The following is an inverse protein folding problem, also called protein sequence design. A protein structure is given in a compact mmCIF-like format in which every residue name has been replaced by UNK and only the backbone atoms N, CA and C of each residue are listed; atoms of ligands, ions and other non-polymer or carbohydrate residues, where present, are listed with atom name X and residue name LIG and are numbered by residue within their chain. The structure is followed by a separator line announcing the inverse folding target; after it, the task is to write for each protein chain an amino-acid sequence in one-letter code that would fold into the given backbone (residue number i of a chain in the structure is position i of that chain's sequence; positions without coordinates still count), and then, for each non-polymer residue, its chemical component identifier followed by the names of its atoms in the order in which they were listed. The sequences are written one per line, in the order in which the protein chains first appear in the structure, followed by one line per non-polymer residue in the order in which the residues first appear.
data_IF_512496612685
#
_entry.id   IF_512496612685
#
_cell.length_a   1.000
_cell.length_b   1.000
_cell.length_c   1.000
_cell.angle_alpha   90.00
_cell.angle_beta   90.00
_cell.angle_gamma   90.00
#
_symmetry.space_group_name_H-M   'P 1'
#
loop_
_entity.id
_entity.type
_entity.pdbx_description
1 polymer ?
2 non-polymer ?
3 non-polymer ?
4 water ?
#
# COMPACT_ATOMS: atom_id res chain seq x y z
N UNK A 8 -29.51 -23.05 17.64
CA UNK A 8 -28.67 -21.88 17.40
C UNK A 8 -28.23 -21.81 15.93
N UNK A 9 -29.13 -21.38 15.06
CA UNK A 9 -28.86 -21.25 13.63
C UNK A 9 -28.82 -19.79 13.24
N UNK A 10 -27.84 -19.43 12.41
CA UNK A 10 -27.67 -18.05 11.98
C UNK A 10 -28.90 -17.54 11.24
N UNK A 11 -29.34 -16.33 11.59
CA UNK A 11 -30.30 -15.62 10.74
C UNK A 11 -30.15 -14.13 10.98
N UNK A 12 -30.09 -13.37 9.90
CA UNK A 12 -29.77 -11.95 10.01
C UNK A 12 -30.25 -11.22 8.78
N UNK A 13 -30.52 -9.91 8.95
CA UNK A 13 -30.81 -9.01 7.85
C UNK A 13 -29.64 -8.05 7.75
N UNK A 14 -29.09 -7.91 6.55
CA UNK A 14 -27.89 -7.10 6.35
C UNK A 14 -28.14 -6.15 5.19
N UNK A 15 -27.62 -4.93 5.30
CA UNK A 15 -27.64 -4.00 4.18
C UNK A 15 -26.72 -4.53 3.07
N UNK A 16 -27.27 -4.68 1.86
CA UNK A 16 -26.54 -5.33 0.78
C UNK A 16 -25.23 -4.62 0.48
N UNK A 17 -25.27 -3.29 0.33
CA UNK A 17 -24.07 -2.55 -0.04
C UNK A 17 -22.96 -2.76 0.99
N UNK A 18 -23.33 -2.88 2.27
CA UNK A 18 -22.32 -3.10 3.30
C UNK A 18 -21.71 -4.48 3.16
N UNK A 19 -22.54 -5.50 2.91
CA UNK A 19 -22.02 -6.84 2.73
C UNK A 19 -21.12 -6.91 1.50
N UNK A 20 -21.52 -6.24 0.41
CA UNK A 20 -20.70 -6.21 -0.80
C UNK A 20 -19.30 -5.70 -0.48
N UNK A 21 -19.21 -4.56 0.23
CA UNK A 21 -17.90 -3.99 0.54
C UNK A 21 -17.04 -4.96 1.36
N UNK A 22 -17.63 -5.58 2.39
CA UNK A 22 -16.87 -6.51 3.23
C UNK A 22 -16.37 -7.70 2.42
N UNK A 23 -17.21 -8.22 1.52
CA UNK A 23 -16.80 -9.36 0.71
C UNK A 23 -15.69 -8.96 -0.25
N UNK A 24 -15.67 -7.71 -0.70
CA UNK A 24 -14.56 -7.26 -1.52
C UNK A 24 -13.24 -7.40 -0.80
N UNK A 25 -13.21 -7.07 0.50
CA UNK A 25 -11.96 -7.24 1.25
C UNK A 25 -11.64 -8.71 1.45
N UNK A 26 -12.69 -9.53 1.63
CA UNK A 26 -12.47 -10.96 1.79
C UNK A 26 -11.89 -11.57 0.52
N UNK A 27 -12.42 -11.18 -0.63
CA UNK A 27 -11.89 -11.68 -1.89
C UNK A 27 -10.43 -11.31 -2.08
N UNK A 28 -10.05 -10.07 -1.73
CA UNK A 28 -8.68 -9.62 -1.95
C UNK A 28 -7.68 -10.38 -1.09
N UNK A 29 -8.15 -11.07 -0.05
CA UNK A 29 -7.25 -11.84 0.82
C UNK A 29 -6.90 -13.18 0.18
N UNK A 30 -7.87 -13.81 -0.46
CA UNK A 30 -7.67 -15.13 -1.03
C UNK A 30 -7.29 -15.04 -2.50
N UNK A 36 -4.62 -24.88 -0.27
CA UNK A 36 -5.51 -25.38 0.78
C UNK A 36 -6.96 -25.03 0.47
N UNK A 37 -7.83 -26.05 0.44
CA UNK A 37 -9.25 -25.80 0.15
C UNK A 37 -9.93 -24.88 1.14
N UNK A 38 -9.55 -24.95 2.43
CA UNK A 38 -10.21 -24.14 3.46
C UNK A 38 -10.03 -22.64 3.22
N UNK A 39 -9.01 -22.24 2.48
CA UNK A 39 -8.79 -20.82 2.20
C UNK A 39 -9.83 -20.24 1.26
N UNK A 40 -10.53 -21.08 0.50
CA UNK A 40 -11.57 -20.64 -0.43
C UNK A 40 -12.87 -20.25 0.27
N UNK A 41 -12.97 -20.45 1.58
CA UNK A 41 -14.22 -20.23 2.29
C UNK A 41 -14.13 -19.00 3.18
N UNK A 42 -15.30 -18.51 3.57
CA UNK A 42 -15.42 -17.38 4.49
C UNK A 42 -16.32 -17.83 5.63
N UNK A 43 -15.95 -17.50 6.85
CA UNK A 43 -16.78 -17.84 8.00
C UNK A 43 -17.66 -16.65 8.34
N UNK A 44 -18.96 -16.90 8.51
CA UNK A 44 -19.92 -15.87 8.90
C UNK A 44 -20.42 -16.22 10.30
N UNK A 45 -20.25 -15.29 11.24
CA UNK A 45 -20.66 -15.51 12.62
C UNK A 45 -21.59 -14.38 13.04
N UNK A 46 -22.84 -14.72 13.35
CA UNK A 46 -23.82 -13.73 13.77
C UNK A 46 -23.90 -13.77 15.29
N UNK A 47 -23.52 -12.66 15.94
CA UNK A 47 -23.54 -12.63 17.39
C UNK A 47 -23.53 -11.19 17.87
N UNK A 48 -24.35 -10.92 18.89
CA UNK A 48 -24.35 -9.64 19.59
C UNK A 48 -24.42 -8.47 18.62
N UNK A 49 -25.45 -8.46 17.78
CA UNK A 49 -25.72 -7.35 16.89
C UNK A 49 -24.80 -7.21 15.68
N UNK A 50 -23.87 -8.12 15.48
CA UNK A 50 -22.92 -7.97 14.40
C UNK A 50 -22.80 -9.26 13.61
N UNK A 51 -22.42 -9.12 12.35
CA UNK A 51 -21.94 -10.23 11.54
C UNK A 51 -20.41 -10.13 11.48
N UNK A 52 -19.73 -11.17 11.91
CA UNK A 52 -18.27 -11.24 11.78
C UNK A 52 -17.92 -12.11 10.58
N UNK A 53 -17.14 -11.56 9.64
CA UNK A 53 -16.67 -12.27 8.47
C UNK A 53 -15.18 -12.55 8.62
N UNK A 54 -14.79 -13.83 8.56
CA UNK A 54 -13.40 -14.23 8.70
C UNK A 54 -12.90 -14.84 7.40
N UNK A 55 -11.74 -14.35 6.95
CA UNK A 55 -11.02 -14.86 5.80
C UNK A 55 -9.56 -15.06 6.17
N UNK A 56 -8.95 -16.10 5.59
CA UNK A 56 -7.54 -16.35 5.90
C UNK A 56 -6.87 -16.98 4.69
N UNK A 57 -5.57 -16.73 4.58
CA UNK A 57 -4.72 -17.50 3.66
C UNK A 57 -3.47 -17.92 4.42
N UNK A 58 -2.36 -18.16 3.71
CA UNK A 58 -1.14 -18.64 4.35
C UNK A 58 -0.49 -17.59 5.24
N UNK A 59 -0.75 -16.29 5.01
CA UNK A 59 0.00 -15.24 5.67
C UNK A 59 -0.88 -14.25 6.43
N UNK A 60 -2.17 -14.19 6.12
CA UNK A 60 -3.09 -13.20 6.65
C UNK A 60 -4.28 -13.87 7.31
N UNK A 61 -4.79 -13.23 8.35
CA UNK A 61 -6.10 -13.58 8.91
C UNK A 61 -6.87 -12.28 9.07
N UNK A 62 -8.01 -12.20 8.42
CA UNK A 62 -8.82 -10.99 8.37
C UNK A 62 -10.15 -11.24 9.05
N UNK A 63 -10.50 -10.38 10.00
CA UNK A 63 -11.78 -10.45 10.68
C UNK A 63 -12.47 -9.10 10.57
N UNK A 64 -13.66 -9.10 9.97
CA UNK A 64 -14.45 -7.88 9.83
C UNK A 64 -15.76 -8.04 10.59
N UNK A 65 -16.16 -7.02 11.33
CA UNK A 65 -17.46 -7.02 11.96
C UNK A 65 -18.29 -5.88 11.40
N UNK A 66 -19.50 -6.18 10.96
CA UNK A 66 -20.43 -5.16 10.46
C UNK A 66 -21.74 -5.28 11.22
N UNK A 67 -22.34 -4.14 11.54
CA UNK A 67 -23.63 -4.15 12.20
C UNK A 67 -24.69 -4.71 11.27
N UNK A 68 -25.47 -5.66 11.77
CA UNK A 68 -26.60 -6.22 11.07
C UNK A 68 -27.74 -6.40 12.08
N UNK A 69 -28.88 -6.83 11.58
CA UNK A 69 -30.01 -7.22 12.44
C UNK A 69 -29.85 -8.70 12.72
N UNK A 70 -29.32 -9.03 13.90
CA UNK A 70 -29.13 -10.43 14.29
C UNK A 70 -30.46 -10.96 14.80
N UNK A 71 -31.12 -11.77 13.98
CA UNK A 71 -32.39 -12.40 14.37
C UNK A 71 -32.18 -13.73 15.09
N UNK A 72 -31.11 -14.44 14.76
CA UNK A 72 -30.74 -15.65 15.47
C UNK A 72 -29.24 -15.84 15.36
N UNK A 73 -28.59 -16.14 16.48
CA UNK A 73 -27.13 -16.23 16.50
C UNK A 73 -26.66 -17.58 15.99
N UNK A 74 -25.54 -17.58 15.27
CA UNK A 74 -24.98 -18.83 14.78
C UNK A 74 -23.82 -18.53 13.85
N UNK A 75 -23.24 -19.61 13.30
CA UNK A 75 -22.09 -19.48 12.42
C UNK A 75 -22.18 -20.50 11.29
N UNK A 76 -21.72 -20.10 10.09
CA UNK A 76 -21.58 -20.99 8.96
C UNK A 76 -20.32 -20.60 8.20
N UNK A 77 -19.84 -21.52 7.36
CA UNK A 77 -18.83 -21.20 6.36
C UNK A 77 -19.36 -21.55 4.97
N UNK A 78 -19.00 -20.71 4.00
CA UNK A 78 -19.50 -20.84 2.63
C UNK A 78 -18.41 -20.34 1.69
N UNK A 79 -18.54 -20.68 0.40
CA UNK A 79 -17.58 -20.25 -0.60
C UNK A 79 -17.54 -18.73 -0.70
N UNK A 80 -16.34 -18.14 -0.57
CA UNK A 80 -16.24 -16.68 -0.70
C UNK A 80 -16.63 -16.22 -2.11
N UNK A 81 -16.08 -16.85 -3.13
CA UNK A 81 -16.40 -16.47 -4.51
C UNK A 81 -17.90 -16.57 -4.80
N UNK A 82 -18.51 -17.68 -4.42
CA UNK A 82 -19.94 -17.85 -4.71
C UNK A 82 -20.77 -16.78 -4.00
N UNK A 83 -20.54 -16.60 -2.69
CA UNK A 83 -21.32 -15.62 -1.94
C UNK A 83 -21.15 -14.22 -2.50
N UNK A 84 -19.91 -13.80 -2.78
CA UNK A 84 -19.72 -12.44 -3.28
C UNK A 84 -20.26 -12.28 -4.69
N UNK A 85 -20.09 -13.28 -5.55
CA UNK A 85 -20.64 -13.19 -6.90
C UNK A 85 -22.14 -12.97 -6.87
N UNK A 86 -22.84 -13.65 -5.95
CA UNK A 86 -24.29 -13.53 -5.88
C UNK A 86 -24.67 -12.18 -5.32
N UNK A 87 -24.10 -11.81 -4.17
CA UNK A 87 -24.56 -10.65 -3.44
C UNK A 87 -24.34 -9.37 -4.25
N UNK A 88 -23.24 -9.30 -5.00
CA UNK A 88 -22.99 -8.08 -5.75
C UNK A 88 -23.89 -7.93 -6.97
N UNK A 89 -24.69 -8.95 -7.29
CA UNK A 89 -25.67 -8.82 -8.36
C UNK A 89 -27.09 -8.69 -7.83
N UNK A 90 -27.25 -8.55 -6.53
CA UNK A 90 -28.61 -8.45 -6.05
C UNK A 90 -29.02 -6.99 -5.94
N UNK A 91 -30.19 -6.60 -6.47
CA UNK A 91 -30.58 -5.18 -6.44
C UNK A 91 -31.23 -4.74 -5.13
N UNK A 92 -31.51 -5.66 -4.22
CA UNK A 92 -32.22 -5.34 -2.99
C UNK A 92 -31.32 -4.52 -2.06
N UNK A 93 -31.92 -3.54 -1.37
CA UNK A 93 -31.14 -2.76 -0.41
C UNK A 93 -30.81 -3.54 0.85
N UNK A 94 -31.59 -4.57 1.19
CA UNK A 94 -31.29 -5.47 2.30
C UNK A 94 -31.45 -6.90 1.85
N UNK A 95 -30.72 -7.80 2.49
CA UNK A 95 -30.84 -9.23 2.26
C UNK A 95 -31.04 -9.94 3.59
N UNK A 96 -31.77 -11.05 3.56
CA UNK A 96 -31.86 -11.95 4.72
C UNK A 96 -31.01 -13.18 4.48
N UNK A 97 -30.15 -13.50 5.44
CA UNK A 97 -29.31 -14.69 5.42
C UNK A 97 -29.82 -15.66 6.48
N UNK A 98 -30.16 -16.88 6.08
CA UNK A 98 -30.68 -17.87 7.01
C UNK A 98 -29.95 -19.18 6.80
N UNK A 99 -29.34 -19.71 7.86
CA UNK A 99 -28.84 -21.08 7.87
C UNK A 99 -30.01 -22.05 8.04
N UNK A 100 -30.15 -22.98 7.10
CA UNK A 100 -31.15 -24.05 7.18
C UNK A 100 -30.46 -25.35 7.58
N UNK A 101 -31.26 -26.30 8.06
CA UNK A 101 -30.67 -27.52 8.60
C UNK A 101 -30.44 -28.59 7.54
N UNK A 102 -29.96 -28.19 6.36
CA UNK A 102 -29.51 -29.15 5.35
C UNK A 102 -28.07 -28.81 4.98
N UNK A 103 -27.35 -28.17 5.89
CA UNK A 103 -26.02 -27.62 5.60
C UNK A 103 -26.08 -26.70 4.38
N UNK A 104 -26.93 -25.69 4.50
CA UNK A 104 -27.25 -24.78 3.40
C UNK A 104 -27.51 -23.40 3.98
N UNK A 105 -27.04 -22.39 3.28
CA UNK A 105 -27.32 -21.00 3.59
C UNK A 105 -28.30 -20.46 2.55
N UNK A 106 -29.45 -19.96 3.02
CA UNK A 106 -30.39 -19.26 2.17
C UNK A 106 -30.06 -17.78 2.15
N UNK A 107 -29.92 -17.21 0.95
CA UNK A 107 -29.82 -15.76 0.76
C UNK A 107 -31.11 -15.34 0.08
N UNK A 108 -31.85 -14.45 0.72
CA UNK A 108 -33.18 -14.08 0.24
C UNK A 108 -33.25 -12.59 -0.01
N UNK A 109 -33.57 -12.22 -1.26
CA UNK A 109 -34.05 -10.90 -1.59
C UNK A 109 -35.55 -10.90 -1.74
N UNK A 110 -36.08 -9.80 -2.29
CA UNK A 110 -37.54 -9.66 -2.35
C UNK A 110 -38.16 -10.66 -3.31
N UNK A 111 -37.52 -10.91 -4.44
CA UNK A 111 -38.10 -11.80 -5.44
C UNK A 111 -37.23 -13.01 -5.76
N UNK A 112 -36.09 -13.17 -5.11
CA UNK A 112 -35.16 -14.22 -5.50
C UNK A 112 -34.62 -14.90 -4.25
N UNK A 113 -34.18 -16.14 -4.43
CA UNK A 113 -33.66 -16.94 -3.34
C UNK A 113 -32.49 -17.77 -3.85
N UNK A 114 -31.41 -17.81 -3.06
CA UNK A 114 -30.22 -18.59 -3.37
C UNK A 114 -29.95 -19.50 -2.20
N UNK A 115 -29.76 -20.79 -2.47
CA UNK A 115 -29.38 -21.74 -1.42
C UNK A 115 -27.97 -22.23 -1.69
N UNK A 116 -27.03 -21.89 -0.79
CA UNK A 116 -25.63 -22.25 -0.94
C UNK A 116 -25.30 -23.40 0.00
N UNK A 117 -24.58 -24.39 -0.50
CA UNK A 117 -24.04 -25.42 0.37
C UNK A 117 -23.05 -24.79 1.34
N UNK A 118 -23.13 -25.18 2.62
CA UNK A 118 -22.18 -24.72 3.64
C UNK A 118 -21.21 -25.83 3.96
N UNK A 119 -20.09 -25.45 4.56
CA UNK A 119 -19.09 -26.39 5.01
C UNK A 119 -18.98 -26.34 6.53
N UNK A 120 -18.53 -27.42 7.15
CA UNK A 120 -18.51 -27.45 8.63
C UNK A 120 -17.65 -26.33 9.21
N UNK A 121 -18.26 -25.55 10.11
CA UNK A 121 -17.54 -24.49 10.81
C UNK A 121 -16.32 -25.05 11.55
N UNK A 122 -16.40 -26.29 12.03
CA UNK A 122 -15.30 -26.87 12.79
C UNK A 122 -14.05 -27.09 11.96
N UNK A 123 -14.14 -27.01 10.63
CA UNK A 123 -12.98 -27.11 9.76
C UNK A 123 -12.46 -25.75 9.34
N UNK A 124 -12.98 -24.70 9.88
CA UNK A 124 -12.43 -23.41 9.53
C UNK A 124 -11.44 -22.98 10.61
N UNK A 125 -10.26 -22.50 10.24
CA UNK A 125 -9.25 -22.15 11.25
C UNK A 125 -9.60 -20.92 12.03
N UNK A 126 -9.39 -20.98 13.35
CA UNK A 126 -9.47 -19.79 14.17
C UNK A 126 -8.18 -18.99 14.07
N UNK A 127 -8.25 -17.72 14.47
CA UNK A 127 -7.12 -16.82 14.37
C UNK A 127 -6.14 -17.11 15.49
N UNK A 128 -4.84 -16.99 15.19
CA UNK A 128 -3.82 -17.10 16.21
C UNK A 128 -3.77 -15.81 17.02
N UNK A 129 -2.81 -15.68 17.93
CA UNK A 129 -2.75 -14.56 18.86
C UNK A 129 -1.40 -13.85 18.77
N UNK A 130 -1.32 -12.68 19.39
CA UNK A 130 -0.08 -11.93 19.44
C UNK A 130 0.18 -11.54 20.90
N UNK A 131 1.46 -11.52 21.27
CA UNK A 131 1.91 -11.01 22.57
C UNK A 131 2.79 -9.82 22.20
N UNK A 132 2.23 -8.63 22.05
CA UNK A 132 2.98 -7.53 21.42
C UNK A 132 4.13 -7.03 22.29
N UNK A 133 5.25 -6.75 21.63
CA UNK A 133 6.36 -6.06 22.28
C UNK A 133 6.06 -4.56 22.40
N UNK A 134 5.40 -3.98 21.41
CA UNK A 134 4.94 -2.60 21.47
C UNK A 134 3.58 -2.54 20.81
N UNK A 135 2.77 -1.56 21.23
CA UNK A 135 1.52 -1.28 20.52
C UNK A 135 1.28 0.22 20.60
N UNK A 136 0.60 0.75 19.58
CA UNK A 136 0.38 2.18 19.49
C UNK A 136 -0.71 2.42 18.47
N UNK A 137 -1.26 3.64 18.50
CA UNK A 137 -2.36 4.05 17.64
C UNK A 137 -1.90 5.23 16.79
N UNK A 138 -2.21 5.18 15.49
CA UNK A 138 -2.00 6.30 14.58
C UNK A 138 -3.24 6.45 13.72
N UNK A 139 -3.36 7.59 13.06
CA UNK A 139 -4.51 7.81 12.20
C UNK A 139 -4.41 6.97 10.94
N UNK A 140 -5.57 6.55 10.42
CA UNK A 140 -5.58 5.78 9.19
C UNK A 140 -4.97 6.57 8.03
N UNK A 141 -5.21 7.87 7.97
CA UNK A 141 -4.69 8.66 6.86
C UNK A 141 -3.18 8.77 6.92
N UNK A 142 -2.61 8.84 8.12
CA UNK A 142 -1.15 8.85 8.24
C UNK A 142 -0.56 7.50 7.86
N UNK A 143 -1.23 6.41 8.25
CA UNK A 143 -0.70 5.10 7.89
C UNK A 143 -0.79 4.86 6.39
N UNK A 144 -1.89 5.30 5.77
CA UNK A 144 -2.03 5.15 4.32
C UNK A 144 -0.89 5.85 3.59
N UNK A 145 -0.54 7.06 4.03
CA UNK A 145 0.52 7.82 3.39
C UNK A 145 1.85 7.07 3.43
N UNK A 146 2.23 6.54 4.61
CA UNK A 146 3.56 5.93 4.68
C UNK A 146 3.62 4.64 3.88
N UNK A 147 2.49 3.92 3.76
CA UNK A 147 2.47 2.72 2.92
C UNK A 147 2.46 3.11 1.44
N UNK A 148 1.68 4.13 1.08
CA UNK A 148 1.68 4.58 -0.30
C UNK A 148 3.04 5.10 -0.72
N UNK A 149 3.82 5.63 0.22
CA UNK A 149 5.13 6.15 -0.16
C UNK A 149 6.20 5.09 -0.24
N UNK A 150 5.92 3.86 0.17
CA UNK A 150 6.94 2.82 0.23
C UNK A 150 6.59 1.54 -0.52
N UNK A 151 5.32 1.31 -0.87
CA UNK A 151 4.95 0.02 -1.44
C UNK A 151 5.58 -0.21 -2.82
N UNK A 152 5.87 0.85 -3.55
CA UNK A 152 6.31 0.71 -4.94
C UNK A 152 7.79 0.33 -5.07
N UNK A 153 8.61 0.54 -4.04
CA UNK A 153 10.04 0.26 -4.13
C UNK A 153 10.43 -0.98 -3.33
N UNK A 154 9.48 -1.87 -3.05
CA UNK A 154 9.79 -3.20 -2.55
C UNK A 154 10.51 -3.99 -3.63
N UNK A 155 11.52 -4.77 -3.23
CA UNK A 155 12.17 -5.67 -4.17
C UNK A 155 11.23 -6.82 -4.54
N UNK A 156 11.40 -7.32 -5.76
CA UNK A 156 10.49 -8.32 -6.29
C UNK A 156 11.15 -9.66 -6.63
N UNK A 157 12.48 -9.77 -6.60
CA UNK A 157 13.11 -11.06 -6.79
C UNK A 157 13.18 -11.79 -5.46
N UNK A 158 12.79 -13.07 -5.46
CA UNK A 158 12.57 -13.83 -4.24
C UNK A 158 13.87 -14.30 -3.58
N UNK A 159 15.03 -14.02 -4.16
CA UNK A 159 16.28 -14.40 -3.51
C UNK A 159 16.58 -13.49 -2.32
N UNK A 160 16.55 -12.17 -2.53
CA UNK A 160 16.77 -11.20 -1.45
C UNK A 160 15.50 -11.13 -0.62
N UNK A 161 15.35 -12.13 0.27
CA UNK A 161 14.13 -12.23 1.07
C UNK A 161 13.90 -10.99 1.92
N UNK A 162 14.95 -10.48 2.57
CA UNK A 162 14.78 -9.38 3.50
C UNK A 162 14.44 -8.05 2.82
N UNK A 163 14.25 -8.03 1.51
CA UNK A 163 13.85 -6.82 0.80
C UNK A 163 12.43 -6.87 0.24
N UNK A 164 11.76 -8.02 0.32
CA UNK A 164 10.45 -8.20 -0.29
C UNK A 164 9.32 -7.77 0.64
N UNK A 165 9.57 -6.77 1.47
CA UNK A 165 8.55 -6.24 2.35
C UNK A 165 8.85 -4.79 2.70
N UNK A 166 7.98 -4.22 3.51
CA UNK A 166 8.14 -2.85 3.99
C UNK A 166 8.63 -2.91 5.43
N UNK A 167 9.80 -2.33 5.69
CA UNK A 167 10.32 -2.26 7.05
C UNK A 167 9.50 -1.25 7.84
N UNK A 168 8.83 -1.70 8.89
CA UNK A 168 8.08 -0.82 9.79
C UNK A 168 8.82 -0.78 11.12
N UNK A 169 9.23 0.41 11.55
CA UNK A 169 9.98 0.43 12.79
C UNK A 169 9.81 1.75 13.51
N UNK A 170 9.82 1.65 14.84
CA UNK A 170 9.75 2.80 15.74
C UNK A 170 11.17 3.17 16.13
N UNK A 171 11.54 4.43 15.91
CA UNK A 171 12.80 4.98 16.40
C UNK A 171 12.48 6.30 17.08
N UNK A 172 12.87 6.41 18.36
CA UNK A 172 12.54 7.57 19.21
C UNK A 172 11.02 7.65 19.28
N UNK A 173 10.40 8.80 19.04
CA UNK A 173 8.95 8.92 18.99
C UNK A 173 8.44 9.00 17.56
N UNK A 174 9.12 8.35 16.63
CA UNK A 174 8.72 8.38 15.23
C UNK A 174 8.55 6.96 14.70
N UNK A 175 7.60 6.81 13.78
CA UNK A 175 7.27 5.51 13.20
C UNK A 175 7.56 5.60 11.71
N UNK A 176 8.46 4.77 11.23
CA UNK A 176 8.95 4.82 9.85
C UNK A 176 8.42 3.63 9.07
N UNK A 177 8.13 3.86 7.79
CA UNK A 177 8.10 2.81 6.79
C UNK A 177 9.27 3.03 5.85
N UNK A 178 9.93 1.94 5.45
CA UNK A 178 11.09 2.02 4.56
C UNK A 178 11.08 0.81 3.64
N UNK A 179 11.44 1.04 2.37
CA UNK A 179 11.53 -0.05 1.41
C UNK A 179 12.68 0.23 0.44
N UNK A 180 13.31 -0.84 -0.03
CA UNK A 180 14.36 -0.68 -1.02
C UNK A 180 14.43 -1.94 -1.86
N UNK A 181 14.87 -1.78 -3.11
CA UNK A 181 15.18 -2.91 -3.97
C UNK A 181 16.64 -2.91 -4.40
N UNK A 182 17.48 -2.11 -3.76
CA UNK A 182 18.86 -1.99 -4.14
C UNK A 182 19.14 -0.94 -5.18
N UNK A 183 18.10 -0.45 -5.86
CA UNK A 183 18.26 0.63 -6.83
C UNK A 183 17.70 1.95 -6.35
N UNK A 184 16.70 1.91 -5.48
CA UNK A 184 16.10 3.11 -4.91
C UNK A 184 15.69 2.83 -3.48
N UNK A 185 15.43 3.91 -2.75
CA UNK A 185 15.10 3.86 -1.34
C UNK A 185 13.94 4.81 -1.10
N UNK A 186 12.96 4.35 -0.35
CA UNK A 186 11.78 5.14 -0.02
C UNK A 186 11.57 5.09 1.49
N UNK A 187 11.38 6.25 2.10
CA UNK A 187 11.19 6.37 3.55
C UNK A 187 10.07 7.36 3.80
N UNK A 188 9.13 6.97 4.68
CA UNK A 188 8.04 7.86 5.07
C UNK A 188 7.72 7.62 6.54
N UNK A 189 7.46 8.69 7.29
CA UNK A 189 7.32 8.48 8.73
C UNK A 189 6.26 9.40 9.33
N UNK A 190 5.89 9.04 10.57
CA UNK A 190 4.84 9.66 11.37
C UNK A 190 5.42 9.90 12.76
N UNK A 191 5.10 11.05 13.35
CA UNK A 191 5.49 11.33 14.72
C UNK A 191 4.47 10.72 15.68
N UNK A 192 4.97 9.96 16.67
CA UNK A 192 4.09 9.29 17.62
C UNK A 192 3.77 10.20 18.80
N UNK A 193 2.58 10.01 19.36
CA UNK A 193 2.12 10.85 20.47
C UNK A 193 2.97 10.63 21.72
N UNK A 194 3.15 9.37 22.13
CA UNK A 194 3.91 9.04 23.33
C UNK A 194 5.20 8.33 22.96
N UNK A 195 6.13 8.29 23.91
CA UNK A 195 7.34 7.50 23.75
C UNK A 195 7.01 6.02 23.81
N UNK A 196 7.87 5.22 23.19
CA UNK A 196 7.58 3.83 22.88
C UNK A 196 8.90 3.13 22.54
N UNK A 197 9.04 1.88 22.97
CA UNK A 197 10.30 1.17 22.76
C UNK A 197 10.61 1.04 21.28
N UNK A 198 11.89 1.12 20.94
CA UNK A 198 12.33 0.92 19.57
C UNK A 198 12.12 -0.54 19.16
N UNK A 199 11.54 -0.75 17.98
CA UNK A 199 11.17 -2.08 17.53
C UNK A 199 10.90 -2.02 16.03
N UNK A 200 11.14 -3.13 15.34
CA UNK A 200 10.94 -3.16 13.91
C UNK A 200 10.55 -4.52 13.40
N UNK A 201 9.75 -4.53 12.31
CA UNK A 201 9.30 -5.74 11.63
C UNK A 201 9.29 -5.48 10.14
N UNK A 202 9.30 -6.55 9.35
CA UNK A 202 9.21 -6.45 7.88
C UNK A 202 7.85 -6.99 7.45
N UNK A 203 7.00 -6.12 6.93
CA UNK A 203 5.65 -6.46 6.56
C UNK A 203 5.64 -6.98 5.13
N UNK A 204 5.09 -8.18 4.87
CA UNK A 204 5.07 -8.70 3.50
C UNK A 204 4.28 -7.79 2.59
N UNK A 205 4.64 -7.81 1.29
CA UNK A 205 4.04 -6.92 0.31
C UNK A 205 2.52 -7.12 0.23
N UNK A 206 2.09 -8.38 0.10
CA UNK A 206 0.64 -8.65 0.04
C UNK A 206 -0.06 -8.11 1.27
N UNK A 207 0.54 -8.30 2.44
CA UNK A 207 -0.06 -7.78 3.67
C UNK A 207 -0.16 -6.26 3.63
N UNK A 208 0.88 -5.58 3.12
CA UNK A 208 0.84 -4.13 2.98
C UNK A 208 -0.27 -3.72 2.02
N UNK A 209 -0.41 -4.44 0.91
CA UNK A 209 -1.44 -4.10 -0.05
C UNK A 209 -2.82 -4.20 0.60
N UNK A 210 -3.06 -5.25 1.37
CA UNK A 210 -4.39 -5.47 1.95
C UNK A 210 -4.71 -4.42 3.01
N UNK A 211 -3.78 -4.14 3.92
CA UNK A 211 -4.12 -3.17 4.95
C UNK A 211 -4.25 -1.78 4.35
N UNK A 212 -3.53 -1.49 3.27
CA UNK A 212 -3.70 -0.19 2.63
C UNK A 212 -5.12 -0.03 2.12
N UNK A 213 -5.65 -1.05 1.42
CA UNK A 213 -7.04 -0.99 0.95
C UNK A 213 -8.01 -0.78 2.10
N UNK A 214 -7.77 -1.45 3.23
CA UNK A 214 -8.67 -1.36 4.37
C UNK A 214 -8.67 0.05 4.95
N UNK A 215 -7.48 0.65 5.15
CA UNK A 215 -7.47 1.97 5.77
C UNK A 215 -7.96 3.03 4.79
N UNK A 216 -7.78 2.81 3.48
CA UNK A 216 -8.27 3.80 2.53
C UNK A 216 -9.78 3.78 2.38
N UNK A 217 -10.46 2.75 2.87
CA UNK A 217 -11.91 2.70 2.75
C UNK A 217 -12.54 3.95 3.35
N UNK A 218 -13.61 4.43 2.72
CA UNK A 218 -14.24 5.67 3.15
C UNK A 218 -14.75 5.59 4.59
N UNK A 219 -15.04 4.39 5.09
CA UNK A 219 -15.48 4.26 6.49
C UNK A 219 -14.32 4.36 7.48
N UNK A 220 -13.09 4.12 7.04
CA UNK A 220 -11.95 4.05 7.94
C UNK A 220 -10.95 5.19 7.79
N UNK A 221 -10.96 5.87 6.65
CA UNK A 221 -9.87 6.78 6.29
C UNK A 221 -9.76 7.95 7.25
N UNK A 222 -10.85 8.32 7.91
CA UNK A 222 -10.82 9.45 8.84
C UNK A 222 -10.68 8.99 10.29
N UNK A 223 -10.45 7.70 10.52
CA UNK A 223 -10.37 7.18 11.89
C UNK A 223 -8.94 6.71 12.19
N UNK A 224 -8.80 5.86 13.20
CA UNK A 224 -7.49 5.45 13.69
C UNK A 224 -7.30 3.96 13.51
N UNK A 225 -6.03 3.57 13.49
CA UNK A 225 -5.64 2.17 13.37
C UNK A 225 -4.65 1.87 14.49
N UNK A 226 -4.93 0.83 15.26
CA UNK A 226 -3.99 0.38 16.28
C UNK A 226 -3.06 -0.65 15.65
N UNK A 227 -1.78 -0.56 16.00
CA UNK A 227 -0.75 -1.44 15.46
C UNK A 227 -0.05 -2.12 16.62
N UNK A 228 0.00 -3.44 16.58
CA UNK A 228 0.65 -4.23 17.62
C UNK A 228 1.75 -5.06 16.95
N UNK A 229 2.95 -4.96 17.49
CA UNK A 229 4.13 -5.58 16.89
C UNK A 229 4.71 -6.61 17.84
N UNK A 230 5.11 -7.76 17.29
CA UNK A 230 5.94 -8.70 18.02
C UNK A 230 6.99 -9.26 17.06
N UNK A 231 7.86 -10.12 17.58
CA UNK A 231 8.94 -10.63 16.76
C UNK A 231 8.45 -11.56 15.65
N UNK A 232 7.22 -12.07 15.72
CA UNK A 232 6.81 -13.05 14.73
C UNK A 232 5.49 -12.72 14.05
N UNK A 233 4.80 -11.64 14.43
CA UNK A 233 3.63 -11.23 13.68
C UNK A 233 3.28 -9.78 14.00
N UNK A 234 2.42 -9.21 13.18
CA UNK A 234 1.90 -7.87 13.36
C UNK A 234 0.39 -7.94 13.33
N UNK A 235 -0.27 -7.16 14.18
CA UNK A 235 -1.72 -7.12 14.22
C UNK A 235 -2.18 -5.68 14.03
N UNK A 236 -3.10 -5.49 13.09
CA UNK A 236 -3.74 -4.22 12.83
C UNK A 236 -5.17 -4.28 13.35
N UNK A 237 -5.59 -3.24 14.06
CA UNK A 237 -6.99 -3.08 14.42
C UNK A 237 -7.43 -1.75 13.83
N UNK A 238 -8.14 -1.82 12.71
CA UNK A 238 -8.51 -0.63 11.96
C UNK A 238 -9.90 -0.20 12.37
N UNK A 239 -10.01 0.99 12.95
CA UNK A 239 -11.28 1.58 13.36
C UNK A 239 -12.14 0.57 14.12
N UNK A 240 -11.50 -0.13 15.07
CA UNK A 240 -12.16 -1.04 16.01
C UNK A 240 -12.64 -2.36 15.39
N UNK A 241 -13.30 -2.31 14.25
CA UNK A 241 -14.10 -3.43 13.78
C UNK A 241 -13.45 -4.26 12.69
N UNK A 242 -12.24 -3.94 12.27
CA UNK A 242 -11.56 -4.75 11.26
C UNK A 242 -10.18 -5.11 11.78
N UNK A 243 -9.89 -6.40 11.86
CA UNK A 243 -8.64 -6.90 12.40
C UNK A 243 -7.93 -7.67 11.30
N UNK A 244 -6.64 -7.38 11.13
CA UNK A 244 -5.81 -8.10 10.17
C UNK A 244 -4.56 -8.56 10.90
N UNK A 245 -4.34 -9.87 10.94
CA UNK A 245 -3.19 -10.49 11.58
C UNK A 245 -2.29 -11.03 10.49
N UNK A 246 -1.00 -10.66 10.51
CA UNK A 246 -0.13 -10.99 9.39
C UNK A 246 1.16 -11.62 9.90
N UNK A 247 1.66 -12.57 9.12
CA UNK A 247 3.02 -13.03 9.31
C UNK A 247 4.00 -11.94 8.90
N UNK A 248 5.26 -12.12 9.26
CA UNK A 248 6.32 -11.18 8.91
C UNK A 248 7.36 -11.87 8.03
N UNK A 249 8.13 -11.06 7.30
CA UNK A 249 9.30 -11.58 6.62
C UNK A 249 10.41 -11.73 7.64
N UNK A 250 10.98 -12.93 7.73
CA UNK A 250 11.98 -13.25 8.75
C UNK A 250 13.35 -12.91 8.17
N UNK A 251 13.75 -11.66 8.33
CA UNK A 251 15.05 -11.21 7.89
C UNK A 251 15.43 -9.95 8.64
N UNK A 252 16.69 -9.57 8.48
CA UNK A 252 17.19 -8.32 9.06
C UNK A 252 17.15 -7.26 7.99
N UNK A 253 16.50 -6.14 8.30
CA UNK A 253 16.49 -5.08 7.28
C UNK A 253 17.74 -4.24 7.41
N UNK A 254 18.43 -3.94 6.31
CA UNK A 254 19.69 -3.20 6.40
C UNK A 254 19.47 -1.80 6.97
N UNK A 255 20.47 -1.31 7.68
CA UNK A 255 20.45 0.06 8.19
C UNK A 255 20.59 1.01 7.01
N UNK A 256 19.46 1.52 6.54
CA UNK A 256 19.39 2.21 5.25
C UNK A 256 19.91 3.64 5.30
N UNK A 257 20.00 4.25 6.49
CA UNK A 257 20.59 5.58 6.58
C UNK A 257 22.01 5.62 6.00
N UNK A 258 22.60 4.45 5.73
CA UNK A 258 23.90 4.40 5.05
C UNK A 258 23.79 4.88 3.60
N UNK A 259 22.61 4.81 3.01
CA UNK A 259 22.43 5.15 1.60
C UNK A 259 21.74 6.51 1.41
N UNK A 260 21.51 7.25 2.49
CA UNK A 260 20.99 8.62 2.40
C UNK A 260 22.16 9.58 2.34
N UNK A 261 22.19 10.51 1.38
CA UNK A 261 23.26 11.51 1.34
C UNK A 261 23.01 12.65 2.32
N UNK A 262 24.09 13.10 2.96
CA UNK A 262 23.99 14.09 4.04
C UNK A 262 24.15 15.53 3.56
N UNK A 263 24.59 15.73 2.32
CA UNK A 263 24.84 17.06 1.80
C UNK A 263 24.40 17.13 0.33
N UNK A 264 24.38 18.35 -0.20
CA UNK A 264 24.03 18.61 -1.59
C UNK A 264 24.72 19.90 -2.01
N UNK A 265 25.09 19.97 -3.29
CA UNK A 265 25.63 21.22 -3.85
C UNK A 265 24.59 21.97 -4.68
N UNK A 266 23.55 21.30 -5.16
CA UNK A 266 22.56 22.00 -5.99
C UNK A 266 21.27 21.22 -5.92
N UNK A 267 20.18 21.91 -6.27
CA UNK A 267 18.87 21.27 -6.31
C UNK A 267 18.07 21.81 -7.48
N UNK A 268 17.33 20.92 -8.11
CA UNK A 268 16.30 21.31 -9.06
C UNK A 268 14.99 21.38 -8.30
N UNK A 269 14.18 22.39 -8.63
CA UNK A 269 12.79 22.44 -8.18
C UNK A 269 11.91 22.58 -9.41
N UNK A 270 10.90 21.72 -9.52
CA UNK A 270 10.12 21.67 -10.76
C UNK A 270 8.69 21.29 -10.42
N UNK A 271 7.75 21.86 -11.18
CA UNK A 271 6.37 21.45 -11.10
C UNK A 271 6.28 19.94 -11.28
N UNK A 272 5.70 19.26 -10.29
CA UNK A 272 5.73 17.79 -10.28
C UNK A 272 5.04 17.22 -11.51
N UNK A 273 3.88 17.75 -11.87
CA UNK A 273 3.09 17.16 -12.94
C UNK A 273 3.79 17.30 -14.29
N UNK A 274 4.33 18.49 -14.60
CA UNK A 274 4.98 18.65 -15.89
C UNK A 274 6.21 17.76 -15.97
N UNK A 275 6.87 17.54 -14.83
CA UNK A 275 8.05 16.68 -14.80
C UNK A 275 7.68 15.23 -15.07
N UNK A 276 6.68 14.73 -14.33
CA UNK A 276 6.20 13.38 -14.52
C UNK A 276 5.70 13.15 -15.94
N UNK A 277 4.90 14.08 -16.45
CA UNK A 277 4.33 13.89 -17.79
C UNK A 277 5.42 13.91 -18.86
N UNK A 278 6.43 14.77 -18.70
CA UNK A 278 7.50 14.83 -19.70
C UNK A 278 8.35 13.56 -19.67
N UNK A 279 8.72 13.11 -18.47
CA UNK A 279 9.45 11.85 -18.33
C UNK A 279 8.69 10.72 -18.98
N UNK A 280 7.37 10.68 -18.79
CA UNK A 280 6.60 9.58 -19.35
C UNK A 280 6.67 9.58 -20.87
N UNK A 281 6.49 10.73 -21.51
CA UNK A 281 6.46 10.63 -22.97
C UNK A 281 7.84 10.43 -23.54
N UNK A 282 8.88 10.99 -22.93
CA UNK A 282 10.23 10.80 -23.44
C UNK A 282 10.67 9.35 -23.29
N UNK A 283 10.28 8.69 -22.19
CA UNK A 283 10.64 7.29 -21.98
C UNK A 283 9.96 6.33 -22.95
N UNK A 284 8.92 6.76 -23.68
CA UNK A 284 8.26 5.86 -24.63
C UNK A 284 9.27 5.27 -25.60
N UNK A 285 10.24 6.09 -26.04
CA UNK A 285 11.18 5.66 -27.07
C UNK A 285 12.21 4.65 -26.56
N UNK A 286 12.40 4.51 -25.25
CA UNK A 286 13.43 3.61 -24.75
C UNK A 286 13.02 2.17 -24.95
N UNK A 287 14.00 1.28 -24.83
CA UNK A 287 13.80 -0.17 -24.85
C UNK A 287 14.13 -0.73 -23.47
N UNK A 288 13.70 -1.98 -23.23
CA UNK A 288 13.89 -2.59 -21.92
C UNK A 288 15.37 -2.83 -21.60
N UNK A 289 16.19 -3.08 -22.62
CA UNK A 289 17.61 -3.30 -22.39
C UNK A 289 18.34 -2.04 -21.93
N UNK A 290 17.72 -0.87 -22.05
CA UNK A 290 18.36 0.39 -21.66
C UNK A 290 17.28 1.39 -21.24
N UNK A 291 16.64 1.12 -20.10
CA UNK A 291 15.54 1.95 -19.61
C UNK A 291 16.14 3.12 -18.85
N UNK A 292 16.43 4.18 -19.57
CA UNK A 292 17.08 5.35 -19.01
C UNK A 292 16.61 6.60 -19.73
N UNK A 293 16.40 7.67 -18.97
CA UNK A 293 16.24 8.98 -19.54
C UNK A 293 17.37 9.87 -19.01
N UNK A 294 17.66 10.92 -19.76
CA UNK A 294 18.76 11.83 -19.47
C UNK A 294 18.18 13.20 -19.11
N UNK A 295 18.65 13.78 -18.01
CA UNK A 295 18.32 15.14 -17.62
C UNK A 295 19.54 16.01 -17.85
N UNK A 296 19.39 17.06 -18.65
CA UNK A 296 20.44 18.05 -18.83
C UNK A 296 19.96 19.35 -18.18
N UNK A 297 20.49 19.64 -17.00
CA UNK A 297 20.02 20.71 -16.15
C UNK A 297 20.86 21.96 -16.33
N UNK A 298 20.20 23.10 -16.54
CA UNK A 298 20.87 24.39 -16.53
C UNK A 298 19.95 25.39 -15.84
N UNK A 299 20.53 26.55 -15.55
CA UNK A 299 19.75 27.65 -15.00
C UNK A 299 18.56 28.00 -15.90
N UNK A 300 18.78 28.06 -17.22
CA UNK A 300 17.76 28.52 -18.15
C UNK A 300 16.79 27.42 -18.56
N UNK A 301 17.26 26.20 -18.75
CA UNK A 301 16.38 25.15 -19.27
C UNK A 301 16.72 23.82 -18.63
N UNK A 302 15.74 22.92 -18.64
CA UNK A 302 15.95 21.52 -18.40
C UNK A 302 15.62 20.79 -19.69
N UNK A 303 16.54 19.96 -20.16
CA UNK A 303 16.31 19.11 -21.32
C UNK A 303 16.17 17.67 -20.85
N UNK A 304 15.06 17.03 -21.21
CA UNK A 304 14.80 15.63 -20.91
C UNK A 304 14.84 14.88 -22.23
N UNK A 305 15.74 13.90 -22.33
CA UNK A 305 15.93 13.20 -23.60
C UNK A 305 16.17 11.73 -23.34
N UNK A 306 16.00 10.93 -24.39
CA UNK A 306 16.23 9.49 -24.31
C UNK A 306 16.50 8.97 -25.71
N UNK A 307 17.09 7.77 -25.77
CA UNK A 307 17.39 7.07 -27.01
C UNK A 307 16.93 5.63 -26.85
N UNK A 308 16.48 5.03 -27.96
CA UNK A 308 16.11 3.63 -27.95
C UNK A 308 16.69 2.96 -29.20
N UNK A 309 17.47 1.90 -29.01
CA UNK A 309 18.17 1.32 -30.14
C UNK A 309 17.18 0.78 -31.16
N UNK A 310 17.42 1.10 -32.43
CA UNK A 310 16.56 0.71 -33.55
C UNK A 310 15.13 1.24 -33.40
N UNK A 311 14.93 2.24 -32.53
CA UNK A 311 13.64 2.91 -32.43
C UNK A 311 13.75 4.39 -32.74
N UNK A 312 14.63 5.11 -32.07
CA UNK A 312 14.87 6.50 -32.35
C UNK A 312 15.30 7.21 -31.08
N UNK A 313 15.02 8.51 -31.03
CA UNK A 313 15.38 9.34 -29.89
C UNK A 313 14.28 10.37 -29.67
N UNK A 314 14.36 11.06 -28.53
CA UNK A 314 13.33 12.00 -28.13
C UNK A 314 13.95 13.03 -27.20
N UNK A 315 13.37 14.21 -27.17
CA UNK A 315 13.87 15.30 -26.35
C UNK A 315 12.73 16.27 -26.07
N UNK A 316 12.64 16.75 -24.83
CA UNK A 316 11.70 17.80 -24.47
C UNK A 316 12.45 18.88 -23.69
N UNK A 317 12.07 20.15 -23.91
CA UNK A 317 12.70 21.29 -23.25
C UNK A 317 11.70 21.91 -22.29
N UNK A 318 12.14 22.13 -21.05
CA UNK A 318 11.39 22.86 -20.04
C UNK A 318 12.21 24.08 -19.67
N UNK A 319 11.60 25.25 -19.74
CA UNK A 319 12.35 26.47 -19.52
C UNK A 319 12.08 27.03 -18.13
N UNK A 320 13.02 27.84 -17.65
CA UNK A 320 12.96 28.38 -16.30
C UNK A 320 11.68 29.18 -16.11
N UNK A 321 11.02 28.96 -14.98
CA UNK A 321 9.78 29.66 -14.71
C UNK A 321 9.52 29.66 -13.21
N UNK A 322 9.05 30.78 -12.71
CA UNK A 322 8.66 30.90 -11.31
C UNK A 322 7.16 30.75 -11.11
N UNK A 323 6.40 30.50 -12.17
CA UNK A 323 4.96 30.28 -12.06
C UNK A 323 4.70 28.88 -11.52
N UNK A 324 3.75 28.78 -10.59
CA UNK A 324 3.47 27.50 -9.94
C UNK A 324 3.11 26.42 -10.95
N UNK A 325 2.34 26.79 -11.99
CA UNK A 325 1.82 25.80 -12.93
C UNK A 325 2.90 25.27 -13.87
N UNK A 326 4.02 25.99 -14.03
CA UNK A 326 5.07 25.56 -14.95
C UNK A 326 6.45 25.70 -14.32
N UNK A 327 6.51 25.64 -12.99
CA UNK A 327 7.70 26.00 -12.25
C UNK A 327 8.92 25.19 -12.69
N UNK A 328 10.02 25.90 -12.94
CA UNK A 328 11.30 25.24 -13.11
C UNK A 328 12.40 26.19 -12.65
N UNK A 329 13.31 25.69 -11.83
CA UNK A 329 14.39 26.51 -11.32
C UNK A 329 15.58 25.61 -11.01
N UNK A 330 16.78 26.09 -11.32
CA UNK A 330 18.00 25.36 -10.98
C UNK A 330 19.08 26.43 -10.70
N UNK A 331 19.32 26.68 -9.41
CA UNK A 331 20.16 27.80 -8.98
C UNK A 331 21.63 27.39 -8.91
N UNK A 332 22.20 27.00 -10.05
CA UNK A 332 23.60 26.62 -10.07
C UNK A 332 24.21 26.96 -11.42
N UNK A 333 25.39 27.57 -11.38
CA UNK A 333 26.04 28.00 -12.62
C UNK A 333 26.59 26.82 -13.40
N UNK A 334 26.91 25.73 -12.71
CA UNK A 334 27.41 24.53 -13.37
C UNK A 334 26.23 23.71 -13.87
N UNK A 335 26.19 23.46 -15.17
CA UNK A 335 25.20 22.53 -15.71
C UNK A 335 25.50 21.10 -15.24
N UNK A 336 24.46 20.29 -15.17
CA UNK A 336 24.55 18.89 -14.78
C UNK A 336 23.81 18.02 -15.79
N UNK A 337 24.44 16.92 -16.19
CA UNK A 337 23.84 15.91 -17.05
C UNK A 337 23.84 14.60 -16.28
N UNK A 338 22.65 14.03 -16.06
CA UNK A 338 22.49 12.87 -15.20
C UNK A 338 21.35 12.02 -15.73
N UNK A 339 21.50 10.69 -15.62
CA UNK A 339 20.50 9.74 -16.09
C UNK A 339 19.79 8.97 -14.99
N UNK A 340 18.58 8.49 -15.28
CA UNK A 340 17.77 7.74 -14.32
C UNK A 340 16.92 6.74 -15.06
N UNK A 341 16.61 5.63 -14.41
CA UNK A 341 15.53 4.78 -14.88
C UNK A 341 14.23 5.56 -14.78
N UNK A 342 13.50 5.78 -15.89
CA UNK A 342 12.29 6.60 -15.80
C UNK A 342 11.21 6.00 -14.92
N UNK A 343 11.10 4.67 -14.85
CA UNK A 343 10.08 4.08 -13.99
C UNK A 343 10.34 4.41 -12.52
N UNK A 344 11.61 4.40 -12.10
CA UNK A 344 11.91 4.67 -10.70
C UNK A 344 11.53 6.12 -10.36
N UNK A 345 11.81 7.05 -11.27
CA UNK A 345 11.40 8.45 -11.08
C UNK A 345 9.89 8.59 -11.03
N UNK A 346 9.20 7.97 -11.99
CA UNK A 346 7.75 8.05 -12.03
C UNK A 346 7.13 7.48 -10.77
N UNK A 347 7.65 6.36 -10.28
CA UNK A 347 7.14 5.78 -9.03
C UNK A 347 7.08 6.81 -7.94
N UNK A 348 8.16 7.58 -7.77
CA UNK A 348 8.20 8.58 -6.70
C UNK A 348 7.26 9.73 -7.01
N UNK A 349 7.29 10.22 -8.26
CA UNK A 349 6.48 11.40 -8.60
C UNK A 349 5.00 11.12 -8.45
N UNK A 350 4.59 9.87 -8.63
CA UNK A 350 3.18 9.50 -8.50
C UNK A 350 2.80 9.16 -7.06
N UNK A 351 3.79 8.98 -6.17
CA UNK A 351 3.46 8.56 -4.81
C UNK A 351 2.90 9.71 -3.97
N UNK A 352 3.23 10.95 -4.29
CA UNK A 352 2.91 12.08 -3.41
C UNK A 352 2.18 13.15 -4.20
N UNK A 353 1.05 13.60 -3.67
CA UNK A 353 0.29 14.68 -4.31
C UNK A 353 0.88 16.00 -3.86
N UNK A 354 1.61 16.65 -4.76
CA UNK A 354 2.31 17.88 -4.43
C UNK A 354 2.49 18.68 -5.71
N UNK A 355 2.46 20.01 -5.58
CA UNK A 355 2.64 20.84 -6.77
C UNK A 355 4.09 20.81 -7.24
N UNK A 356 5.04 20.96 -6.31
CA UNK A 356 6.45 20.99 -6.66
C UNK A 356 7.12 19.70 -6.21
N UNK A 357 8.27 19.41 -6.83
CA UNK A 357 9.17 18.37 -6.38
C UNK A 357 10.59 18.91 -6.47
N UNK A 358 11.46 18.43 -5.56
CA UNK A 358 12.84 18.89 -5.46
C UNK A 358 13.78 17.71 -5.66
N UNK A 359 14.81 17.90 -6.49
CA UNK A 359 15.88 16.92 -6.66
C UNK A 359 17.17 17.52 -6.13
N UNK A 360 17.77 16.87 -5.14
CA UNK A 360 19.02 17.30 -4.54
C UNK A 360 20.17 16.44 -5.07
N UNK A 361 21.23 17.08 -5.54
CA UNK A 361 22.37 16.39 -6.12
C UNK A 361 23.54 16.47 -5.15
N UNK A 362 24.11 15.30 -4.80
CA UNK A 362 25.19 15.24 -3.82
C UNK A 362 26.41 16.01 -4.30
N UNK A 363 26.74 15.87 -5.60
CA UNK A 363 27.90 16.53 -6.18
C UNK A 363 27.62 16.78 -7.65
N UNK A 364 28.60 17.37 -8.34
CA UNK A 364 28.50 17.63 -9.76
C UNK A 364 28.96 16.40 -10.53
N UNK A 365 28.35 15.26 -10.22
CA UNK A 365 28.62 14.01 -10.91
C UNK A 365 27.32 13.32 -11.25
N UNK A 366 27.37 12.50 -12.29
CA UNK A 366 26.21 11.72 -12.72
C UNK A 366 26.19 10.34 -12.10
N UNK A 367 26.86 10.16 -10.96
CA UNK A 367 26.92 8.87 -10.30
C UNK A 367 26.41 8.88 -8.87
N UNK A 368 26.41 10.04 -8.21
CA UNK A 368 25.96 10.13 -6.83
C UNK A 368 24.46 9.88 -6.73
N UNK A 369 24.00 9.28 -5.64
CA UNK A 369 22.56 9.10 -5.47
C UNK A 369 21.86 10.45 -5.32
N UNK A 370 20.64 10.52 -5.85
CA UNK A 370 19.83 11.74 -5.85
C UNK A 370 18.76 11.60 -4.80
N UNK A 371 18.59 12.64 -3.97
CA UNK A 371 17.55 12.67 -2.95
C UNK A 371 16.38 13.50 -3.47
N UNK A 372 15.17 12.97 -3.31
CA UNK A 372 13.95 13.62 -3.80
C UNK A 372 13.08 13.97 -2.61
N UNK A 373 12.55 15.19 -2.61
CA UNK A 373 11.68 15.69 -1.55
C UNK A 373 10.55 16.48 -2.17
N UNK A 374 9.38 16.40 -1.53
CA UNK A 374 8.22 17.21 -1.90
C UNK A 374 7.99 18.28 -0.85
N UNK A 375 8.02 19.57 -1.21
CA UNK A 375 7.62 20.59 -0.25
C UNK A 375 6.18 20.37 0.19
N UNK A 376 5.86 20.90 1.36
CA UNK A 376 4.60 20.63 2.05
C UNK A 376 4.39 19.15 2.34
N UNK A 377 5.43 18.32 2.19
CA UNK A 377 5.40 16.91 2.62
C UNK A 377 6.75 16.54 3.21
N UNK A 378 7.10 17.14 4.35
CA UNK A 378 8.47 16.97 4.87
C UNK A 378 8.79 15.56 5.34
N UNK A 379 7.80 14.69 5.56
CA UNK A 379 8.04 13.42 6.20
C UNK A 379 8.16 12.27 5.21
N UNK A 380 8.55 12.57 3.98
CA UNK A 380 8.80 11.60 2.92
C UNK A 380 10.18 11.86 2.35
N UNK A 381 10.97 10.79 2.19
CA UNK A 381 12.31 10.89 1.63
C UNK A 381 12.50 9.78 0.61
N UNK A 382 13.06 10.12 -0.54
CA UNK A 382 13.28 9.14 -1.60
C UNK A 382 14.69 9.34 -2.15
N UNK A 383 15.38 8.23 -2.39
CA UNK A 383 16.73 8.26 -2.94
C UNK A 383 16.75 7.31 -4.14
N UNK A 384 17.33 7.76 -5.25
CA UNK A 384 17.41 6.95 -6.45
C UNK A 384 18.84 6.92 -6.96
N UNK A 385 19.35 5.72 -7.25
CA UNK A 385 20.63 5.59 -7.90
C UNK A 385 20.48 6.05 -9.34
N UNK A 386 21.37 6.90 -9.84
CA UNK A 386 21.33 7.27 -11.25
C UNK A 386 21.92 6.15 -12.12
N UNK A 387 21.74 6.30 -13.43
CA UNK A 387 22.32 5.37 -14.39
C UNK A 387 23.15 6.18 -15.37
N UNK A 388 24.19 5.55 -15.91
CA UNK A 388 25.02 6.20 -16.90
C UNK A 388 24.25 6.35 -18.21
N UNK A 389 24.27 7.56 -18.76
CA UNK A 389 23.63 7.83 -20.04
C UNK A 389 24.66 8.50 -20.95
X LIG B 1 -25.86 -5.96 -13.83
X LIG B 1 -26.30 -5.65 -12.52
X LIG B 1 -25.41 -4.62 -11.87
X LIG B 1 -24.12 -5.16 -11.65
X LIG B 1 -23.23 -4.23 -11.06
X LIG B 1 -22.47 -4.86 -9.93
X LIG B 1 -21.70 -5.96 -10.40
X LIG B 1 -20.30 -5.78 -10.23
X LIG B 1 -19.60 -7.09 -10.42
X LIG B 1 -19.88 -7.61 -11.71
X LIG B 1 -18.82 -8.39 -12.27
X LIG B 1 -19.40 -9.42 -13.20
X LIG B 1 -20.27 -8.83 -14.16
X LIG C 1 -0.46 -20.90 9.44
X LIG C 1 -1.10 -20.05 8.51
X LIG C 1 -2.23 -19.30 9.14
X LIG C 1 -2.62 -18.23 8.30
X LIG C 1 -2.05 -16.98 8.66
X LIG C 1 -2.92 -16.27 9.64
X LIG C 1 -2.18 -15.30 10.40
X LIG C 1 -0.77 -15.50 10.42
X LIG C 1 -0.20 -15.38 11.80
X LIG C 1 -0.30 -16.60 12.56
X LIG C 1 -0.74 -17.73 11.81
X LIG C 1 0.18 -18.89 12.04
X LIG C 1 1.54 -18.54 11.90
X LIG D 1 -30.37 -16.25 19.18
#
# INVERSE_FOLDING_TARGET
MAHHHHHHMLKLIVETKTLVQSLGFARSVVEKRNVIPEYANIKLSAKDGNLELSSTNMDLYLSQKIAVQVLSEGEITVSTQTLSDIVRKLPDSELTLTELDIMKLEIKGQNCQFNLFTLPVSSFPAMDSIKPEVSFKISCADFAKIIESTKFSISLDETRYNLNGIYLHIKDKEFFAASTDGHRLSISWITLEEKIKNFGVILPQKSAEEILKIVKDLKNIHEDIEILLSSNKIKFICNENTILLSKLIDGTFPDYSAFIPKSSISKLVINRKIFADSIERIAIITVEKFRAIKLSLSRKTLEISAVGEARGNAKEIITASQDKESFYEYNCDESLVIGFNPQYLEDVLKAVKSNLVELYFSDISASAPVLIKFPQNPKDIFVIMPVKV
PG4 O1 C1 C2 O2 C3 C4 O3 C5 C6 O4 C7 C8 O5
PG4 O1 C1 C2 O2 C3 C4 O3 C5 C6 O4 C7 C8 O5
CL CL
#
